data_IF_056100845513
#
_entry.id   IF_056100845513
#
_cell.length_a   1.000
_cell.length_b   1.000
_cell.length_c   1.000
_cell.angle_alpha   90.00
_cell.angle_beta   90.00
_cell.angle_gamma   90.00
#
_symmetry.space_group_name_H-M   'P 1'
#
loop_
_entity.id
_entity.type
_entity.pdbx_description
1 polymer ?
#
# COMPACT_ATOMS: atom_id res chain seq x y z
N UNK A 1 -17.15 -10.06 -17.69
CA UNK A 1 -17.76 -10.53 -16.27
C UNK A 1 -18.21 -9.01 -15.94
N UNK A 2 -19.91 -9.29 -15.14
CA UNK A 2 -20.68 -8.30 -14.72
C UNK A 2 -20.05 -7.09 -13.83
N UNK A 3 -20.46 -5.91 -13.70
CA UNK A 3 -19.86 -4.78 -12.65
C UNK A 3 -19.71 -5.33 -11.31
N UNK A 4 -21.47 -6.40 -11.27
CA UNK A 4 -21.64 -7.20 -9.58
C UNK A 4 -20.48 -8.37 -9.80
N UNK A 5 -20.54 -9.20 -11.03
CA UNK A 5 -19.72 -10.62 -10.89
C UNK A 5 -18.04 -10.17 -10.87
N UNK A 6 -17.67 -9.17 -11.42
CA UNK A 6 -16.50 -8.60 -11.30
C UNK A 6 -16.45 -8.02 -9.70
N UNK A 7 -17.22 -7.27 -9.05
CA UNK A 7 -17.41 -7.39 -7.32
C UNK A 7 -17.42 -8.53 -6.27
N UNK A 8 -18.16 -9.23 -7.42
CA UNK A 8 -18.06 -10.51 -6.75
C UNK A 8 -17.43 -11.72 -6.59
N UNK A 9 -16.42 -11.22 -7.54
CA UNK A 9 -15.32 -12.34 -8.32
C UNK A 9 -14.25 -12.13 -7.22
N UNK A 10 -14.52 -11.04 -6.88
CA UNK A 10 -12.82 -10.41 -6.26
C UNK A 10 -13.64 -10.12 -4.83
N UNK A 11 -14.71 -10.46 -3.90
CA UNK A 11 -15.33 -10.50 -2.89
C UNK A 11 -15.90 -9.25 -2.28
N UNK A 12 -15.77 -8.44 -3.05
CA UNK A 12 -16.17 -7.05 -2.55
C UNK A 12 -17.87 -6.48 -2.60
N UNK A 13 -18.76 -7.78 -2.01
CA UNK A 13 -20.20 -6.78 -1.77
C UNK A 13 -20.10 -6.17 -0.41
N UNK A 14 -19.16 -6.34 0.28
CA UNK A 14 -19.33 -5.56 1.90
C UNK A 14 -18.57 -4.08 1.93
N UNK A 15 -19.07 -3.44 2.13
CA UNK A 15 -18.36 -1.89 2.80
C UNK A 15 -16.90 -2.08 3.54
N UNK A 16 -16.05 -3.13 2.87
CA UNK A 16 -14.52 -3.19 3.35
C UNK A 16 -13.25 -2.61 1.82
N UNK A 17 -12.61 -1.46 2.27
CA UNK A 17 -11.63 -0.98 1.40
C UNK A 17 -11.06 -2.43 0.79
N UNK A 18 -11.58 -1.87 -1.43
CA UNK A 18 -11.36 -2.89 -2.10
C UNK A 18 -9.52 -2.65 -2.11
N UNK A 19 -8.93 -1.90 -1.54
CA UNK A 19 -7.86 -1.46 -1.55
C UNK A 19 -6.90 -0.45 -3.08
N UNK A 20 -8.25 -0.24 -3.61
CA UNK A 20 -8.08 0.65 -4.90
C UNK A 20 -8.24 2.26 -4.47
N UNK A 21 -7.07 3.18 -5.04
CA UNK A 21 -7.18 4.38 -4.57
C UNK A 21 -8.30 5.26 -5.09
N UNK A 22 -9.67 4.62 -5.81
CA UNK A 22 -10.67 5.08 -6.17
C UNK A 22 -12.02 4.98 -5.83
N UNK A 23 -11.60 3.75 -4.64
CA UNK A 23 -12.87 2.70 -4.08
C UNK A 23 -13.94 3.08 -3.73
N UNK A 24 -13.59 4.32 -3.05
CA UNK A 24 -15.00 5.38 -3.00
C UNK A 24 -15.70 5.35 -3.86
N UNK A 25 -15.29 6.37 -5.00
CA UNK A 25 -16.29 6.86 -5.71
C UNK A 25 -16.78 5.53 -6.68
N UNK A 26 -15.93 3.78 -7.24
CA UNK A 26 -16.80 2.90 -7.33
C UNK A 26 -17.65 2.53 -6.68
N UNK A 27 -17.78 2.56 -4.94
CA UNK A 27 -18.86 1.89 -4.36
C UNK A 27 -20.01 3.25 -4.50
N UNK A 28 -19.85 4.52 -4.79
CA UNK A 28 -20.80 5.44 -4.83
C UNK A 28 -21.69 5.34 -5.77
N UNK A 29 -20.78 4.91 -7.02
CA UNK A 29 -21.44 4.38 -8.91
C UNK A 29 -22.14 3.39 -8.73
N UNK A 30 -21.74 2.42 -7.87
CA UNK A 30 -22.14 1.06 -7.87
C UNK A 30 -23.32 1.50 -7.18
N UNK A 31 -23.31 2.05 -6.02
CA UNK A 31 -24.80 1.88 -4.54
C UNK A 31 -25.80 2.95 -5.55
N UNK A 32 -25.64 3.69 -6.29
CA UNK A 32 -26.77 4.72 -7.00
C UNK A 32 -27.27 4.11 -8.32
N UNK A 33 -26.28 3.59 -8.84
CA UNK A 33 -26.83 2.53 -10.43
C UNK A 33 -27.93 1.02 -9.86
N UNK A 34 -27.36 0.35 -8.43
CA UNK A 34 -28.30 -0.52 -7.65
C UNK A 34 -29.42 -0.27 -7.87
N UNK A 35 -29.91 1.07 -6.91
CA UNK A 35 -31.60 1.56 -6.87
C UNK A 35 -32.23 1.48 -7.76
N UNK A 36 -31.69 1.96 -9.13
CA UNK A 36 -32.82 1.32 -9.79
C UNK A 36 -33.02 0.29 -10.40
N UNK A 37 -34.36 0.08 -10.17
CA UNK A 37 -34.71 -1.85 -10.80
C UNK A 37 -34.59 -2.21 -12.04
N UNK A 38 -34.39 -1.20 -12.95
CA UNK A 38 -34.03 -1.70 -14.62
C UNK A 38 -32.71 -2.11 -14.78
N UNK A 39 -32.00 -1.12 -13.88
CA UNK A 39 -30.67 -1.39 -14.13
C UNK A 39 -29.87 -2.80 -13.22
N UNK A 40 -30.43 -2.83 -12.01
CA UNK A 40 -30.57 -3.84 -11.14
C UNK A 40 -30.58 -5.55 -11.91
N UNK A 41 -31.01 -5.36 -12.62
CA UNK A 41 -32.06 -6.57 -13.29
C UNK A 41 -30.69 -7.01 -14.47
N UNK A 42 -30.20 -6.06 -15.25
CA UNK A 42 -29.17 -5.85 -16.22
C UNK A 42 -28.12 -5.80 -15.52
N UNK A 43 -27.69 -5.53 -14.11
CA UNK A 43 -26.63 -5.83 -13.59
C UNK A 43 -26.10 -7.01 -13.89
N UNK A 44 -27.00 -8.43 -14.04
CA UNK A 44 -25.89 -9.83 -14.21
C UNK A 44 -25.21 -9.72 -15.30
N UNK A 45 -25.03 -8.91 -16.60
CA UNK A 45 -24.62 -9.36 -17.65
C UNK A 45 -23.48 -8.44 -18.07
N UNK A 46 -22.41 -8.38 -17.67
CA UNK A 46 -21.75 -7.04 -18.12
C UNK A 46 -21.13 -6.31 -19.79
N UNK A 47 -21.80 -7.00 -20.70
CA UNK A 47 -20.70 -6.85 -21.52
C UNK A 47 -21.77 -6.02 -22.82
N UNK A 48 -23.10 -5.47 -22.12
CA UNK A 48 -23.83 -4.73 -22.55
C UNK A 48 -24.34 -3.90 -21.80
N UNK A 49 -23.81 -3.82 -20.33
CA UNK A 49 -24.57 -3.33 -19.39
C UNK A 49 -23.93 -1.57 -19.17
N UNK A 50 -22.92 -1.28 -19.83
CA UNK A 50 -23.01 0.07 -20.00
C UNK A 50 -23.72 0.84 -20.78
N UNK A 51 -24.14 0.17 -22.10
CA UNK A 51 -24.83 0.32 -22.56
C UNK A 51 -26.51 0.85 -22.10
N UNK A 52 -26.89 0.25 -21.26
CA UNK A 52 -28.22 -0.02 -20.70
C UNK A 52 -28.14 1.40 -19.60
N UNK A 53 -26.71 1.98 -19.33
CA UNK A 53 -26.85 3.66 -18.64
C UNK A 53 -27.88 4.22 -20.00
N UNK A 54 -27.58 4.63 -20.86
CA UNK A 54 -29.08 5.53 -21.51
C UNK A 54 -29.77 5.47 -20.91
N UNK A 55 -31.26 4.36 -20.51
CA UNK A 55 -32.02 4.06 -20.22
C UNK A 55 -32.10 4.49 -18.56
N UNK A 56 -31.05 4.54 -17.82
CA UNK A 56 -31.64 5.16 -16.36
C UNK A 56 -32.00 6.43 -16.32
N UNK A 57 -32.54 6.76 -14.94
CA UNK A 57 -33.39 7.98 -14.52
C UNK A 57 -32.48 9.25 -14.45
N UNK A 58 -33.90 9.93 -15.11
CA UNK A 58 -32.76 11.42 -14.90
C UNK A 58 -31.55 11.45 -14.00
N UNK A 59 -33.07 11.68 -12.56
CA UNK A 59 -32.45 11.73 -10.87
C UNK A 59 -31.14 11.63 -10.95
N UNK A 60 -30.89 9.98 -11.54
CA UNK A 60 -29.70 9.22 -10.89
C UNK A 60 -28.17 9.29 -12.07
N UNK A 61 -28.50 10.13 -13.48
CA UNK A 61 -27.42 10.64 -14.54
C UNK A 61 -27.43 11.98 -13.87
N UNK A 62 -28.05 12.97 -13.16
CA UNK A 62 -27.56 14.19 -12.46
C UNK A 62 -26.13 13.64 -11.54
N UNK A 63 -27.08 12.58 -10.40
CA UNK A 63 -26.23 12.28 -9.39
C UNK A 63 -24.87 11.75 -9.42
N UNK A 64 -24.65 10.78 -11.00
CA UNK A 64 -23.32 10.31 -11.41
C UNK A 64 -22.87 11.47 -12.08
N UNK A 65 -23.25 12.24 -12.62
CA UNK A 65 -22.56 13.53 -12.97
C UNK A 65 -21.73 14.09 -11.66
N UNK A 66 -22.69 14.51 -10.63
CA UNK A 66 -21.87 14.74 -9.49
C UNK A 66 -21.05 14.21 -9.18
N UNK A 67 -20.86 12.89 -8.78
CA UNK A 67 -19.91 11.83 -8.45
C UNK A 67 -18.59 12.08 -9.12
N UNK A 68 -18.83 11.93 -10.42
CA UNK A 68 -17.58 12.12 -11.02
C UNK A 68 -16.90 13.60 -10.51
N UNK A 69 -18.25 14.68 -10.79
CA UNK A 69 -17.32 16.00 -10.75
C UNK A 69 -16.29 16.17 -9.49
N UNK A 70 -17.12 15.02 -8.37
CA UNK A 70 -16.30 15.19 -7.06
C UNK A 70 -15.14 14.42 -7.47
N UNK A 71 -14.82 13.23 -7.70
CA UNK A 71 -13.58 12.30 -8.08
C UNK A 71 -12.49 13.21 -9.00
N UNK A 72 -12.94 13.71 -10.19
CA UNK A 72 -12.27 14.61 -10.84
C UNK A 72 -11.41 15.72 -9.50
N UNK A 73 -12.21 16.21 -9.20
CA UNK A 73 -11.63 17.37 -8.13
C UNK A 73 -10.82 16.77 -7.40
N UNK A 74 -10.87 15.54 -6.66
CA UNK A 74 -9.76 14.96 -5.53
C UNK A 74 -8.79 14.50 -6.10
N UNK A 75 -8.92 13.78 -7.80
CA UNK A 75 -8.12 13.62 -8.09
C UNK A 75 -6.90 14.85 -8.50
N UNK A 76 -7.91 16.22 -8.95
CA UNK A 76 -6.71 17.56 -9.10
C UNK A 76 -6.28 17.95 -8.19
N UNK A 77 -6.49 17.69 -7.00
CA UNK A 77 -6.12 18.38 -5.26
C UNK A 77 -4.88 16.78 -5.03
N UNK A 78 -5.02 15.80 -5.28
CA UNK A 78 -4.00 15.40 -5.45
C UNK A 78 -2.53 15.60 -6.13
N UNK A 79 -2.99 15.76 -7.76
CA UNK A 79 -2.04 16.09 -8.49
C UNK A 79 -1.29 17.88 -8.32
N UNK A 80 -2.10 18.30 -7.46
CA UNK A 80 -2.01 19.64 -7.17
C UNK A 80 -1.31 19.42 -5.77
N UNK A 81 -0.81 18.25 -5.01
CA UNK A 81 -0.39 18.26 -3.70
C UNK A 81 1.26 17.97 -4.16
N UNK A 82 0.95 16.76 -4.80
CA UNK A 82 2.26 16.36 -5.22
C UNK A 82 3.08 17.72 -5.91
N UNK A 83 2.49 18.30 -6.63
CA UNK A 83 3.46 19.50 -7.17
C UNK A 83 3.86 20.17 -6.47
N UNK A 84 3.23 20.71 -5.36
CA UNK A 84 3.32 21.63 -4.48
C UNK A 84 4.40 20.98 -3.00
N UNK A 85 4.87 19.42 -3.72
CA UNK A 85 6.02 18.64 -3.38
C UNK A 85 7.29 18.49 -3.92
N UNK A 86 6.92 18.58 -5.27
CA UNK A 86 8.14 18.66 -6.08
C UNK A 86 8.05 19.57 -7.28
N UNK A 87 9.24 20.59 -6.80
CA UNK A 87 9.29 21.80 -7.17
C UNK A 87 9.75 21.81 -8.53
N UNK A 88 8.48 21.55 -9.74
CA UNK A 88 8.90 21.46 -11.27
C UNK A 88 7.69 21.62 -11.36
N UNK A 89 7.67 22.36 -12.87
CA UNK A 89 6.71 22.36 -13.96
C UNK A 89 6.09 20.87 -14.26
N UNK A 90 4.55 21.21 -14.29
CA UNK A 90 3.73 19.80 -14.40
C UNK A 90 2.50 20.02 -15.70
N UNK A 91 2.58 18.98 -16.47
CA UNK A 91 1.17 19.02 -16.80
C UNK A 91 0.39 18.31 -16.84
N UNK A 92 -0.72 18.72 -15.48
CA UNK A 92 -1.67 18.28 -14.95
C UNK A 92 -2.87 17.47 -16.10
N UNK A 93 -2.77 18.23 -17.30
CA UNK A 93 -3.58 17.21 -17.84
C UNK A 93 -2.73 15.61 -18.66
N UNK A 94 -1.32 15.91 -18.51
CA UNK A 94 -0.80 14.22 -18.68
C UNK A 94 -1.11 13.43 -17.54
N UNK A 95 -0.55 14.03 -16.50
CA UNK A 95 -0.99 13.37 -15.24
C UNK A 95 -2.09 13.01 -14.74
N UNK A 96 -3.62 13.74 -15.34
CA UNK A 96 -4.71 13.17 -15.10
C UNK A 96 -5.20 11.67 -16.10
N UNK A 97 -4.44 12.02 -17.22
CA UNK A 97 -4.40 10.71 -18.11
C UNK A 97 -3.81 9.20 -17.45
N UNK A 98 -2.98 9.46 -16.59
CA UNK A 98 -2.73 8.01 -15.33
C UNK A 98 -3.52 7.45 -14.97
N UNK A 99 -4.78 8.14 -14.55
CA UNK A 99 -6.18 7.68 -13.62
C UNK A 99 -6.70 6.85 -15.20
N UNK A 100 -6.82 5.74 -15.18
CA UNK A 100 -7.52 4.86 -16.34
C UNK A 100 -9.07 4.72 -16.57
N UNK A 101 -9.40 4.59 -15.12
CA UNK A 101 -11.31 4.70 -14.85
C UNK A 101 -11.98 5.56 -14.71
N UNK A 102 -11.15 7.09 -15.54
CA UNK A 102 -12.41 7.80 -15.83
C UNK A 102 -11.83 8.75 -17.29
N UNK A 103 -12.91 8.99 -17.95
CA UNK A 103 -12.66 9.65 -18.92
C UNK A 103 -12.93 11.16 -18.98
N UNK A 104 -11.16 11.73 -18.94
CA UNK A 104 -10.78 13.02 -18.54
C UNK A 104 -11.21 13.97 -20.08
N UNK A 105 -11.63 13.47 -20.73
CA UNK A 105 -11.90 14.84 -22.05
C UNK A 105 -13.39 15.23 -21.42
N UNK A 106 -13.92 14.33 -21.28
CA UNK A 106 -15.12 14.64 -20.65
C UNK A 106 -15.10 15.08 -19.00
N UNK A 107 -14.98 16.09 -18.20
CA UNK A 107 -14.93 15.97 -16.88
C UNK A 107 -16.50 16.25 -16.49
N UNK A 108 -17.61 16.54 -17.08
CA UNK A 108 -18.41 16.95 -16.31
C UNK A 108 -19.80 15.93 -16.36
N UNK A 109 -19.91 15.03 -17.61
CA UNK A 109 -21.10 14.64 -17.78
C UNK A 109 -20.69 13.02 -17.32
N UNK A 110 -21.37 11.87 -16.79
CA UNK A 110 -21.04 10.34 -16.33
C UNK A 110 -21.75 9.60 -17.60
N UNK A 111 -20.79 9.64 -18.13
CA UNK A 111 -21.40 8.30 -19.97
C UNK A 111 -21.09 7.20 -19.57
N UNK A 112 -21.36 6.56 -21.07
CA UNK A 112 -21.31 4.95 -21.28
C UNK A 112 -19.82 4.93 -21.03
N UNK A 113 -18.91 5.28 -21.46
CA UNK A 113 -17.78 5.52 -21.60
C UNK A 113 -17.08 5.24 -19.79
N UNK A 114 -17.43 5.94 -19.20
CA UNK A 114 -16.47 6.00 -18.18
C UNK A 114 -17.03 4.97 -17.11
N UNK A 115 -18.46 4.38 -17.40
CA UNK A 115 -19.05 2.84 -16.81
C UNK A 115 -18.16 2.08 -17.23
N UNK A 116 -17.59 2.01 -18.86
CA UNK A 116 -17.21 1.14 -18.70
C UNK A 116 -15.74 0.93 -18.69
N UNK A 117 -15.03 2.07 -18.80
CA UNK A 117 -13.72 2.59 -18.07
C UNK A 117 -13.33 1.96 -16.70
N UNK A 118 -14.59 2.30 -15.86
CA UNK A 118 -14.56 1.97 -14.51
C UNK A 118 -14.81 0.67 -14.01
N UNK A 119 -15.19 -0.06 -14.94
CA UNK A 119 -15.49 -2.01 -14.75
C UNK A 119 -13.91 -2.02 -14.86
N UNK A 120 -13.76 -2.11 -16.39
CA UNK A 120 -12.18 -2.32 -16.84
C UNK A 120 -10.75 -2.02 -15.90
N UNK A 121 -10.70 -1.29 -15.30
CA UNK A 121 -9.70 -0.42 -14.44
C UNK A 121 -9.71 -1.02 -13.14
N UNK A 122 -11.36 -0.92 -12.35
CA UNK A 122 -11.42 -2.29 -11.38
C UNK A 122 -11.23 -3.75 -11.76
N UNK A 123 -11.69 -4.63 -12.66
CA UNK A 123 -11.33 -5.41 -12.92
C UNK A 123 -9.78 -5.97 -12.87
N UNK A 124 -8.91 -5.14 -14.06
CA UNK A 124 -7.57 -4.99 -14.14
C UNK A 124 -6.99 -4.81 -12.92
N UNK A 125 -7.22 -4.01 -11.87
CA UNK A 125 -6.31 -3.31 -10.60
C UNK A 125 -6.81 -4.43 -9.40
N UNK A 126 -7.75 -5.22 -9.17
CA UNK A 126 -8.09 -6.49 -8.66
C UNK A 126 -7.49 -7.57 -8.71
N UNK A 127 -7.62 -8.27 -9.87
CA UNK A 127 -6.77 -9.02 -10.56
C UNK A 127 -4.95 -8.96 -10.65
N UNK A 128 -4.68 -7.82 -10.69
CA UNK A 128 -3.19 -7.28 -10.34
C UNK A 128 -3.07 -7.59 -8.94
N UNK A 129 -4.25 -6.73 -7.89
CA UNK A 129 -3.52 -7.43 -6.69
C UNK A 129 -3.67 -8.89 -6.42
N UNK A 130 -4.60 -9.14 -6.81
CA UNK A 130 -4.52 -11.28 -6.56
C UNK A 130 -2.68 -11.59 -6.62
N UNK A 131 -2.95 -11.48 -8.20
CA UNK A 131 -1.46 -11.98 -9.00
C UNK A 131 -0.16 -11.72 -8.58
N UNK A 132 -0.15 -10.41 -7.93
CA UNK A 132 0.63 -10.14 -7.04
C UNK A 132 1.11 -10.10 -5.70
N UNK A 133 -0.18 -10.58 -4.77
CA UNK A 133 0.08 -11.39 -3.49
C UNK A 133 0.41 -12.95 -3.67
N UNK A 134 -0.12 -13.42 -4.86
CA UNK A 134 0.89 -14.66 -5.31
C UNK A 134 2.10 -14.73 -5.49
N UNK A 135 2.27 -13.31 -6.63
CA UNK A 135 3.91 -13.52 -6.66
C UNK A 135 5.16 -12.91 -5.36
N UNK A 136 4.22 -12.37 -4.10
CA UNK A 136 4.58 -11.90 -2.96
C UNK A 136 4.96 -13.22 -2.05
N UNK A 137 3.89 -13.78 -2.59
CA UNK A 137 4.49 -15.42 -1.91
C UNK A 137 5.07 -16.24 -1.98
N UNK A 138 5.17 -16.27 -3.29
CA UNK A 138 6.41 -16.77 -4.36
C UNK A 138 8.01 -16.30 -4.26
N UNK A 139 7.69 -14.72 -3.84
CA UNK A 139 8.92 -14.39 -3.49
C UNK A 139 9.43 -14.88 -1.96
N UNK A 140 8.32 -14.91 -1.14
CA UNK A 140 8.59 -15.68 0.67
C UNK A 140 9.14 -17.10 0.39
N UNK A 141 8.58 -17.64 -0.51
CA UNK A 141 8.79 -19.08 -0.69
C UNK A 141 10.39 -19.14 -1.21
N UNK A 142 10.61 -18.32 -2.12
CA UNK A 142 12.43 -18.53 -2.56
C UNK A 142 13.64 -17.59 -2.23
N UNK A 143 12.95 -17.04 -0.88
CA UNK A 143 13.46 -16.17 0.03
C UNK A 143 14.08 -17.21 0.91
N UNK A 144 13.03 -18.20 1.41
CA UNK A 144 13.05 -18.86 2.85
C UNK A 144 14.12 -19.92 1.69
N UNK A 145 13.89 -20.33 0.88
CA UNK A 145 14.99 -21.71 0.59
C UNK A 145 16.23 -21.04 -0.08
N UNK A 146 16.56 -19.58 -0.56
CA UNK A 146 17.66 -19.22 -0.34
C UNK A 146 18.39 -19.16 0.88
N UNK A 147 17.82 -18.63 1.87
CA UNK A 147 18.44 -18.90 3.00
C UNK A 147 18.69 -19.90 3.50
N UNK A 148 18.05 -20.98 3.67
CA UNK A 148 17.92 -22.47 3.55
C UNK A 148 19.62 -22.99 3.17
N UNK A 149 19.65 -22.58 1.46
CA UNK A 149 20.75 -23.05 1.24
C UNK A 149 22.04 -22.34 1.10
N UNK A 150 21.88 -20.80 1.89
CA UNK A 150 23.28 -20.08 2.32
C UNK A 150 23.60 -20.87 3.80
N UNK A 151 22.39 -21.06 4.31
CA UNK A 151 22.86 -21.73 6.08
C UNK A 151 23.52 -23.34 5.46
N UNK A 152 23.02 -24.17 4.59
CA UNK A 152 23.45 -25.09 4.59
C UNK A 152 25.18 -25.17 3.61
N UNK A 153 25.49 -23.81 3.24
CA UNK A 153 26.62 -23.82 2.73
C UNK A 153 27.68 -23.66 3.54
N UNK A 154 27.39 -22.66 4.22
CA UNK A 154 28.07 -22.25 5.70
C UNK A 154 28.32 -22.92 6.75
N UNK A 155 27.31 -24.38 6.62
CA UNK A 155 27.72 -25.52 8.30
C UNK A 155 28.51 -26.92 7.21
N UNK A 156 29.30 -27.27 8.38
CA UNK A 156 29.93 -28.41 8.13
C UNK A 156 29.32 -29.49 7.27
N UNK A 157 30.08 -30.51 6.87
CA UNK A 157 29.10 -31.47 6.32
C UNK A 157 28.26 -32.72 7.46
N UNK A 158 28.35 -32.67 8.81
CA UNK A 158 28.26 -33.38 9.85
C UNK A 158 26.79 -32.30 10.16
N UNK A 159 27.40 -30.83 10.58
CA UNK A 159 25.99 -30.82 10.84
C UNK A 159 24.90 -30.00 9.18
N UNK A 160 25.56 -30.13 8.14
CA UNK A 160 24.45 -29.90 7.08
C UNK A 160 23.46 -31.51 7.23
N UNK A 161 24.16 -32.43 7.41
CA UNK A 161 23.37 -33.65 7.35
C UNK A 161 22.32 -33.65 8.59
N UNK A 162 22.36 -33.37 9.59
CA UNK A 162 21.28 -33.12 10.71
C UNK A 162 20.63 -32.19 10.42
N UNK A 163 20.84 -30.85 9.79
CA UNK A 163 20.11 -29.72 9.01
C UNK A 163 19.05 -30.40 8.23
N UNK A 164 19.61 -31.27 7.41
CA UNK A 164 18.40 -32.08 6.08
C UNK A 164 17.38 -32.88 7.07
N UNK A 165 18.23 -34.12 7.84
CA UNK A 165 17.28 -34.74 8.94
C UNK A 165 15.93 -34.06 9.48
N UNK A 166 16.76 -33.14 10.15
CA UNK A 166 15.73 -32.23 11.17
C UNK A 166 14.26 -31.46 10.15
N UNK A 167 14.93 -30.95 8.86
CA UNK A 167 14.13 -30.21 7.68
C UNK A 167 13.23 -31.49 7.40
N UNK A 168 13.46 -32.81 7.02
CA UNK A 168 12.30 -33.39 7.00
C UNK A 168 11.32 -33.99 8.13
N UNK A 169 11.84 -33.97 8.94
CA UNK A 169 11.35 -34.69 10.38
C UNK A 169 10.36 -33.26 10.62
N UNK A 170 10.57 -32.15 10.71
CA UNK A 170 9.60 -30.66 10.55
C UNK A 170 8.26 -30.78 9.40
N UNK A 171 8.70 -31.49 8.27
CA UNK A 171 7.98 -31.51 6.81
C UNK A 171 6.83 -32.41 7.31
N UNK A 172 7.69 -33.94 7.94
CA UNK A 172 6.92 -35.18 8.40
C UNK A 172 5.73 -34.76 9.45
N UNK A 173 6.38 -33.48 10.15
CA UNK A 173 5.50 -33.59 11.23
C UNK A 173 3.98 -32.34 11.13
N UNK A 174 4.39 -31.29 10.36
CA UNK A 174 3.41 -30.74 9.42
C UNK A 174 2.42 -31.39 8.33
N UNK A 175 2.82 -32.63 7.64
CA UNK A 175 1.96 -33.50 7.17
C UNK A 175 1.22 -34.08 7.87
N UNK A 176 1.21 -34.81 9.23
CA UNK A 176 0.57 -35.10 9.90
C UNK A 176 -0.37 -34.25 10.85
N UNK A 177 -1.53 -33.79 9.98
CA UNK A 177 -2.64 -33.02 10.53
C UNK A 177 -4.03 -33.71 10.31
N UNK A 178 -5.01 -33.31 11.34
CA UNK A 178 -6.76 -34.06 11.06
C UNK A 178 -6.79 -33.67 9.76
N UNK A 179 -7.92 -34.37 9.16
CA UNK A 179 -8.14 -34.54 7.80
C UNK A 179 -8.64 -32.80 7.66
N UNK A 180 -8.24 -32.23 6.66
CA UNK A 180 -9.00 -31.16 6.11
C UNK A 180 -9.87 -31.00 4.79
N UNK A 181 -11.08 -30.48 5.19
CA UNK A 181 -12.29 -30.70 4.18
C UNK A 181 -11.84 -29.86 3.35
N UNK A 182 -12.68 -30.09 2.08
CA UNK A 182 -12.71 -29.02 1.19
C UNK A 182 -13.44 -27.80 1.24
N UNK A 183 -12.88 -26.36 0.38
CA UNK A 183 -13.76 -25.44 1.28
C UNK A 183 -15.02 -25.31 0.69
N UNK A 184 -15.49 -24.86 1.91
CA UNK A 184 -16.95 -24.59 1.14
C UNK A 184 -17.85 -25.41 1.21
N UNK A 185 -17.76 -26.63 1.59
CA UNK A 185 -18.27 -28.29 1.58
C UNK A 185 -19.51 -28.52 2.76
N UNK A 186 -20.14 -29.22 2.41
CA UNK A 186 -21.17 -29.25 4.08
C UNK A 186 -20.38 -30.12 5.38
N UNK A 187 -19.72 -30.20 4.44
CA UNK A 187 -19.04 -30.82 6.21
C UNK A 187 -18.32 -29.92 6.87
N UNK A 188 -17.43 -28.90 6.18
CA UNK A 188 -17.02 -28.16 6.87
C UNK A 188 -17.73 -27.00 7.31
N UNK A 189 -18.76 -26.78 6.48
CA UNK A 189 -19.99 -25.86 7.23
C UNK A 189 -20.46 -26.46 8.55
N UNK A 190 -20.71 -27.83 8.58
CA UNK A 190 -21.56 -28.17 9.83
C UNK A 190 -20.34 -28.45 10.78
N UNK A 191 -19.10 -28.48 10.61
CA UNK A 191 -18.10 -28.52 11.14
C UNK A 191 -18.08 -27.36 12.40
N UNK A 192 -17.87 -26.00 11.65
CA UNK A 192 -18.31 -24.86 12.10
C UNK A 192 -19.47 -24.40 13.07
N UNK A 193 -20.51 -24.69 12.65
CA UNK A 193 -22.16 -24.93 12.86
C UNK A 193 -22.31 -25.66 14.29
N UNK A 194 -21.33 -26.79 14.57
CA UNK A 194 -20.87 -27.41 15.72
C UNK A 194 -20.04 -26.38 16.72
N UNK A 195 -19.04 -26.54 16.53
CA UNK A 195 -17.80 -25.71 17.09
C UNK A 195 -17.99 -24.59 17.54
N UNK A 196 -18.44 -23.44 16.32
CA UNK A 196 -18.53 -22.08 16.42
C UNK A 196 -19.67 -21.65 17.19
N UNK A 197 -20.83 -22.13 16.55
CA UNK A 197 -22.06 -21.62 16.79
C UNK A 197 -22.50 -22.47 18.73
N UNK A 198 -22.08 -23.97 18.21
CA UNK A 198 -22.66 -24.64 19.77
C UNK A 198 -24.17 -25.17 19.11
N UNK A 199 -24.26 -25.20 17.91
CA UNK A 199 -25.00 -26.06 17.79
C UNK A 199 -25.72 -27.66 16.80
N UNK A 200 -26.40 -28.13 17.37
CA UNK A 200 -26.53 -29.61 16.87
C UNK A 200 -26.22 -29.63 15.31
N UNK A 201 -25.33 -30.76 15.35
CA UNK A 201 -25.05 -31.05 13.54
C UNK A 201 -26.29 -31.52 12.43
N UNK A 202 -26.88 -32.29 13.70
CA UNK A 202 -28.59 -32.99 12.70
C UNK A 202 -29.38 -31.93 12.41
N UNK A 203 -29.40 -30.96 13.13
CA UNK A 203 -30.25 -29.39 12.55
C UNK A 203 -29.62 -28.56 11.88
N UNK A 204 -28.71 -28.87 10.98
CA UNK A 204 -27.95 -27.93 10.47
C UNK A 204 -28.97 -27.74 9.13
N UNK A 205 -28.92 -26.17 9.20
CA UNK A 205 -29.78 -25.42 8.02
C UNK A 205 -29.17 -24.70 7.43
N UNK A 206 -28.21 -24.39 6.06
CA UNK A 206 -27.93 -23.67 5.28
C UNK A 206 -28.32 -22.02 5.23
N UNK A 207 -29.91 -22.22 5.79
CA UNK A 207 -30.09 -20.30 5.96
C UNK A 207 -30.31 -19.95 6.96
N UNK A 208 -30.04 -21.08 8.21
CA UNK A 208 -29.89 -20.10 9.28
C UNK A 208 -28.38 -19.99 9.41
N UNK A 209 -27.61 -21.20 8.94
CA UNK A 209 -26.03 -20.74 9.06
C UNK A 209 -25.43 -19.40 8.44
N UNK A 210 -26.23 -19.53 7.11
CA UNK A 210 -25.67 -17.82 6.38
C UNK A 210 -25.96 -16.55 7.03
N UNK A 211 -27.61 -16.76 7.86
CA UNK A 211 -27.77 -15.24 8.51
C UNK A 211 -27.20 -15.26 9.91
N UNK A 212 -26.70 -16.17 10.66
CA UNK A 212 -25.59 -16.54 11.89
C UNK A 212 -24.30 -15.84 11.27
N UNK A 213 -23.71 -15.63 10.28
CA UNK A 213 -22.62 -15.41 9.55
C UNK A 213 -22.56 -14.20 9.11
N UNK A 214 -23.56 -13.74 8.06
CA UNK A 214 -24.01 -12.35 7.70
C UNK A 214 -24.17 -11.30 8.78
N UNK A 215 -22.44 -10.74 9.39
CA UNK A 215 -22.40 -10.38 10.41
C UNK A 215 -22.70 -8.99 10.04
N UNK A 216 -22.71 -8.14 8.47
CA UNK A 216 -23.32 -6.86 8.07
C UNK A 216 -24.87 -6.85 7.76
N UNK A 217 -25.63 -7.92 7.57
CA UNK A 217 -26.71 -8.51 7.28
C UNK A 217 -27.29 -7.80 5.65
N UNK A 218 -26.07 -7.65 4.66
CA UNK A 218 -26.65 -7.90 3.92
C UNK A 218 -27.00 -8.51 2.53
N UNK A 219 -26.75 -10.00 3.27
CA UNK A 219 -27.59 -11.40 2.56
C UNK A 219 -26.62 -11.79 1.73
N UNK A 220 -24.81 -11.18 1.49
CA UNK A 220 -24.40 -11.78 1.21
C UNK A 220 -23.01 -12.26 1.94
N UNK A 221 -22.16 -13.57 1.61
CA UNK A 221 -21.04 -13.41 2.75
C UNK A 221 -19.96 -12.40 1.77
N UNK A 222 -19.23 -11.77 2.40
CA UNK A 222 -17.70 -10.91 1.76
C UNK A 222 -16.38 -11.94 1.90
N UNK A 223 -15.50 -11.49 1.69
CA UNK A 223 -14.29 -11.94 2.04
C UNK A 223 -13.87 -12.07 3.59
N UNK A 224 -14.30 -11.41 4.53
CA UNK A 224 -13.70 -11.28 5.77
C UNK A 224 -14.56 -12.24 6.22
N UNK A 225 -15.77 -12.52 6.19
CA UNK A 225 -16.83 -13.52 6.53
C UNK A 225 -16.65 -14.84 6.00
N UNK A 226 -16.63 -14.85 4.84
CA UNK A 226 -15.80 -16.23 3.95
C UNK A 226 -14.38 -16.49 4.83
N UNK A 227 -13.50 -16.17 5.05
CA UNK A 227 -12.37 -15.78 5.20
C UNK A 227 -12.49 -16.74 6.74
N UNK A 228 -13.33 -16.11 7.76
CA UNK A 228 -13.65 -16.46 9.36
C UNK A 228 -14.48 -17.84 9.21
N UNK A 229 -15.02 -18.38 8.19
CA UNK A 229 -15.47 -19.54 7.67
C UNK A 229 -14.48 -20.57 8.23
N UNK A 230 -13.08 -20.19 7.22
CA UNK A 230 -12.17 -21.47 6.83
C UNK A 230 -11.24 -21.14 8.16
N UNK A 231 -10.88 -20.64 8.98
CA UNK A 231 -10.06 -20.43 10.09
C UNK A 231 -9.78 -21.37 10.79
N UNK A 232 -10.85 -22.36 10.97
CA UNK A 232 -11.14 -23.61 11.79
C UNK A 232 -11.48 -24.76 11.27
N UNK A 233 -10.73 -24.35 9.72
CA UNK A 233 -10.50 -25.14 8.94
C UNK A 233 -8.67 -25.58 9.40
N UNK A 234 -8.08 -24.46 8.99
CA UNK A 234 -6.73 -23.89 9.41
C UNK A 234 -6.37 -24.36 10.56
N UNK A 235 -6.85 -24.13 11.15
CA UNK A 235 -6.46 -24.63 12.75
C UNK A 235 -5.98 -25.80 13.35
N UNK A 236 -6.76 -26.36 11.81
CA UNK A 236 -6.40 -28.16 11.83
C UNK A 236 -4.55 -28.76 11.36
N UNK A 237 -4.31 -28.00 10.70
CA UNK A 237 -3.28 -28.05 10.21
C UNK A 237 -2.14 -26.88 10.79
N UNK A 238 -2.31 -25.84 11.17
CA UNK A 238 -1.41 -24.89 11.38
C UNK A 238 -1.55 -24.20 12.90
N UNK A 239 -0.57 -24.27 14.25
CA UNK A 239 -0.65 -23.56 15.56
C UNK A 239 0.46 -22.73 15.10
N UNK A 240 0.23 -21.83 15.95
CA UNK A 240 0.82 -20.64 16.07
C UNK A 240 2.16 -20.63 16.95
N UNK A 241 1.47 -22.12 17.85
CA UNK A 241 2.93 -22.43 19.07
C UNK A 241 3.65 -23.38 18.49
N UNK A 242 3.84 -24.06 17.14
CA UNK A 242 5.03 -24.54 16.72
C UNK A 242 5.39 -24.02 15.92
N UNK A 243 6.86 -24.47 15.75
CA UNK A 243 7.73 -23.80 14.69
C UNK A 243 7.94 -24.39 13.55
N UNK A 244 7.12 -25.36 13.40
CA UNK A 244 6.91 -26.25 12.28
C UNK A 244 5.89 -25.87 11.39
N UNK A 245 5.18 -24.98 11.83
CA UNK A 245 3.96 -24.12 11.11
C UNK A 245 3.87 -22.93 10.62
N UNK A 246 3.98 -22.77 9.41
CA UNK A 246 4.31 -21.03 8.86
C UNK A 246 3.00 -20.10 8.96
N UNK A 247 2.94 -19.41 9.70
CA UNK A 247 1.91 -18.36 9.92
C UNK A 247 1.31 -17.66 8.23
N UNK A 248 2.97 -17.59 7.44
CA UNK A 248 2.70 -16.95 6.34
C UNK A 248 1.71 -17.76 4.96
N UNK A 249 2.12 -19.59 5.18
CA UNK A 249 1.83 -20.76 4.61
C UNK A 249 0.09 -20.44 4.81
N UNK A 250 -0.35 -20.19 5.95
CA UNK A 250 -1.65 -20.42 6.41
C UNK A 250 -2.36 -19.05 6.21
N UNK A 251 -1.86 -18.11 6.14
CA UNK A 251 -2.76 -16.94 5.73
C UNK A 251 -2.57 -17.07 3.71
N UNK A 252 -1.82 -17.49 3.34
CA UNK A 252 -2.17 -17.53 2.14
C UNK A 252 -2.90 -19.07 1.57
N UNK A 253 -3.08 -20.00 2.11
CA UNK A 253 -3.87 -20.97 2.26
C UNK A 253 -5.17 -20.45 2.19
N UNK A 254 -5.48 -19.64 3.39
CA UNK A 254 -6.67 -18.92 3.70
C UNK A 254 -7.67 -18.10 2.23
N UNK A 255 -6.22 -17.08 1.52
CA UNK A 255 -7.06 -16.46 0.96
C UNK A 255 -6.90 -17.92 -0.57
N UNK A 256 -6.10 -18.50 -0.74
CA UNK A 256 -6.19 -19.81 -1.88
C UNK A 256 -7.60 -20.43 -1.88
N UNK A 257 -7.80 -20.76 -0.78
CA UNK A 257 -9.41 -21.15 -0.37
C UNK A 257 -10.85 -20.43 -0.34
N UNK A 258 -10.47 -18.88 -0.20
CA UNK A 258 -11.50 -17.82 -0.52
C UNK A 258 -11.47 -17.87 -1.95
N UNK A 259 -10.25 -17.45 -2.60
CA UNK A 259 -10.31 -17.97 -4.23
C UNK A 259 -11.11 -19.05 -5.07
N UNK A 260 -10.83 -19.98 -4.00
CA UNK A 260 -11.37 -21.11 -4.90
C UNK A 260 -13.06 -21.24 -4.33
N UNK A 261 -13.32 -20.85 -3.53
CA UNK A 261 -14.63 -21.08 -3.22
C UNK A 261 -15.50 -19.64 -4.04
N UNK A 262 -15.00 -18.74 -4.18
CA UNK A 262 -15.07 -17.42 -4.63
C UNK A 262 -15.45 -17.63 -6.77
N UNK A 263 -14.56 -18.44 -7.26
CA UNK A 263 -14.15 -19.20 -8.09
C UNK A 263 -15.02 -20.21 -8.59
N UNK A 264 -15.84 -20.90 -7.78
CA UNK A 264 -16.64 -21.81 -7.90
C UNK A 264 -17.92 -20.97 -7.66
N UNK A 265 -18.40 -20.73 -6.96
CA UNK A 265 -19.36 -19.48 -7.10
C UNK A 265 -20.08 -19.32 -8.45
N UNK A 266 -18.76 -18.88 -8.90
CA UNK A 266 -18.64 -18.00 -10.43
C UNK A 266 -18.55 -19.23 -11.34
N UNK A 267 -18.24 -20.12 -11.39
CA UNK A 267 -18.43 -21.42 -12.18
C UNK A 267 -19.72 -21.91 -12.51
N UNK A 268 -19.83 -22.01 -11.43
CA UNK A 268 -21.92 -22.35 -11.14
C UNK A 268 -22.73 -21.30 -11.67
N UNK A 269 -22.10 -19.79 -11.98
CA UNK A 269 -23.19 -18.93 -12.81
C UNK A 269 -22.72 -19.25 -14.38
N UNK A 270 -21.74 -18.90 -14.83
CA UNK A 270 -20.72 -19.54 -16.04
C UNK A 270 -20.97 -20.93 -16.66
N UNK A 271 -21.01 -21.71 -16.48
CA UNK A 271 -21.22 -22.72 -17.59
C UNK A 271 -21.83 -24.22 -16.61
N UNK A 272 -22.92 -24.44 -16.98
CA UNK A 272 -23.36 -26.27 -17.75
C UNK A 272 -22.43 -26.29 -18.76
N UNK A 273 -20.75 -27.19 -18.49
CA UNK A 273 -20.62 -27.95 -19.59
C UNK A 273 -19.33 -28.55 -19.03
N UNK A 274 -19.56 -29.95 -18.46
CA UNK A 274 -18.29 -30.82 -18.49
C UNK A 274 -17.29 -30.88 -17.01
N UNK A 275 -17.09 -31.62 -16.41
CA UNK A 275 -15.90 -32.03 -15.89
C UNK A 275 -15.31 -31.22 -14.67
N UNK A 276 -16.41 -31.35 -13.67
CA UNK A 276 -16.21 -30.96 -12.27
C UNK A 276 -16.00 -31.85 -11.59
N UNK A 277 -14.42 -31.91 -10.68
CA UNK A 277 -13.84 -32.90 -10.35
C UNK A 277 -12.00 -32.39 -10.41
N UNK A 278 -11.64 -31.70 -10.14
CA UNK A 278 -10.26 -31.31 -9.94
C UNK A 278 -10.15 -30.44 -8.47
N UNK A 279 -10.18 -31.36 -7.36
CA UNK A 279 -9.93 -30.84 -5.77
C UNK A 279 -9.23 -29.60 -5.51
N UNK A 280 -9.41 -29.24 -4.54
CA UNK A 280 -8.67 -28.49 -3.97
C UNK A 280 -7.44 -29.32 -3.32
N UNK A 281 -6.59 -28.75 -3.06
CA UNK A 281 -5.27 -29.63 -3.08
C UNK A 281 -4.54 -28.32 -1.90
N UNK A 282 -4.48 -28.50 -0.50
CA UNK A 282 -3.18 -27.59 0.08
C UNK A 282 -2.14 -27.18 -0.24
N UNK A 283 -1.63 -26.12 0.34
CA UNK A 283 0.06 -25.71 -0.34
C UNK A 283 0.65 -27.08 0.23
N UNK A 284 0.40 -27.93 1.39
CA UNK A 284 1.80 -29.31 1.71
C UNK A 284 1.34 -29.79 -0.31
N UNK A 285 0.20 -29.84 0.12
CA UNK A 285 0.06 -31.21 -1.18
C UNK A 285 0.23 -30.90 -2.63
N UNK A 286 0.40 -29.08 -3.10
CA UNK A 286 0.94 -28.56 -4.17
C UNK A 286 2.32 -28.71 -4.38
N UNK A 287 3.14 -28.85 -5.63
CA UNK A 287 4.31 -28.81 -5.66
C UNK A 287 4.82 -27.28 -5.39
N UNK A 288 6.16 -26.91 -5.19
CA UNK A 288 6.33 -25.64 -5.11
C UNK A 288 5.92 -24.62 -5.81
N UNK A 289 5.60 -23.50 -5.39
CA UNK A 289 5.12 -22.25 -6.11
C UNK A 289 6.08 -21.67 -7.20
N UNK A 290 7.12 -22.24 -7.33
CA UNK A 290 8.34 -21.44 -8.69
C UNK A 290 9.48 -22.94 -8.77
N UNK A 291 9.71 -22.88 -10.15
CA UNK A 291 10.92 -22.98 -10.52
C UNK A 291 12.22 -23.47 -10.13
N UNK A 292 13.23 -24.33 -10.22
CA UNK A 292 14.52 -23.92 -10.42
C UNK A 292 14.90 -22.72 -10.81
N UNK A 293 14.65 -22.89 -12.14
CA UNK A 293 15.15 -21.68 -12.77
C UNK A 293 14.98 -20.32 -12.66
N UNK A 294 13.45 -20.00 -11.98
CA UNK A 294 12.94 -18.90 -11.17
C UNK A 294 13.90 -19.17 -10.41
N UNK A 295 13.89 -20.15 -9.54
CA UNK A 295 14.73 -19.44 -8.15
C UNK A 295 16.64 -18.61 -8.14
N UNK A 296 17.00 -19.83 -9.56
CA UNK A 296 18.40 -19.26 -9.75
C UNK A 296 18.22 -18.02 -10.02
N UNK A 297 17.07 -17.54 -11.15
CA UNK A 297 16.81 -16.05 -11.58
C UNK A 297 16.78 -15.48 -10.34
N UNK A 298 16.37 -15.60 -9.40
CA UNK A 298 15.82 -14.64 -8.02
C UNK A 298 17.41 -14.31 -7.43
N UNK A 299 18.06 -15.68 -6.98
CA UNK A 299 19.32 -15.47 -6.74
C UNK A 299 20.41 -14.80 -6.96
N UNK A 300 20.39 -14.59 -8.33
CA UNK A 300 21.18 -13.87 -9.30
C UNK A 300 20.78 -12.45 -9.19
N UNK A 301 19.33 -12.29 -8.69
CA UNK A 301 19.65 -10.74 -8.41
C UNK A 301 18.73 -10.20 -6.80
N UNK A 302 19.21 -11.21 -6.40
CA UNK A 302 19.65 -10.57 -4.78
C UNK A 302 21.15 -10.65 -4.71
N UNK A 303 21.57 -11.09 -5.32
CA UNK A 303 23.14 -10.78 -5.96
C UNK A 303 23.79 -9.48 -6.08
N UNK A 304 22.89 -9.34 -7.50
CA UNK A 304 23.19 -7.66 -7.82
C UNK A 304 22.71 -6.94 -6.81
N UNK A 305 21.37 -7.13 -6.54
CA UNK A 305 20.83 -5.52 -5.20
C UNK A 305 21.78 -5.90 -4.13
N UNK A 306 22.38 -7.12 -3.31
CA UNK A 306 23.34 -6.94 -2.14
C UNK A 306 24.95 -6.41 -3.00
N UNK A 307 25.19 -6.41 -3.83
CA UNK A 307 25.97 -5.43 -4.51
C UNK A 307 25.93 -3.95 -4.36
N UNK A 308 24.49 -3.15 -5.06
CA UNK A 308 24.07 -2.28 -5.23
C UNK A 308 23.87 -1.54 -3.84
N UNK A 309 23.79 -2.30 -2.85
CA UNK A 309 23.39 -1.93 -1.37
C UNK A 309 24.79 -1.60 -0.76
N UNK A 310 25.50 -2.83 -0.74
CA UNK A 310 26.93 -2.49 -0.82
C UNK A 310 28.00 -1.29 -0.48
N UNK A 311 27.16 -1.14 -2.05
CA UNK A 311 28.46 0.23 -3.11
C UNK A 311 27.58 1.41 -2.39
N UNK A 312 26.08 1.51 -1.97
CA UNK A 312 25.36 2.57 -1.86
C UNK A 312 26.14 3.10 0.02
N UNK A 313 25.71 1.67 0.81
CA UNK A 313 26.55 2.02 2.31
C UNK A 313 27.64 2.16 2.41
N UNK A 314 28.82 2.31 1.30
CA UNK A 314 29.98 2.91 1.66
C UNK A 314 29.61 3.86 1.10
N UNK A 315 29.06 4.78 0.06
CA UNK A 315 29.18 5.92 -0.55
C UNK A 315 28.61 6.59 1.09
N UNK A 316 27.32 6.49 1.94
CA UNK A 316 26.69 6.99 2.69
C UNK A 316 27.63 6.92 3.72
N UNK A 317 28.70 6.08 3.86
CA UNK A 317 29.39 5.76 5.48
C UNK A 317 30.56 6.94 4.83
N UNK A 318 31.12 6.87 3.90
CA UNK A 318 32.19 8.30 3.40
C UNK A 318 31.04 9.57 3.47
N UNK A 319 30.02 9.81 3.10
CA UNK A 319 28.84 11.38 3.71
C UNK A 319 29.56 11.16 5.16
N UNK A 320 28.60 9.93 5.60
CA UNK A 320 29.05 10.96 6.86
C UNK A 320 30.09 10.99 7.79
N UNK A 321 31.61 10.44 7.50
CA UNK A 321 32.80 11.12 7.66
C UNK A 321 32.98 12.25 7.08
N UNK A 322 32.59 12.56 6.34
CA UNK A 322 32.63 13.75 5.73
C UNK A 322 31.87 15.24 6.94
N UNK A 323 31.29 14.67 6.82
CA UNK A 323 29.95 15.74 7.48
C UNK A 323 30.97 15.68 8.98
N UNK A 324 31.33 14.62 9.72
CA UNK A 324 32.11 14.01 10.94
C UNK A 324 32.80 15.24 10.99
N UNK A 325 33.78 15.40 9.71
CA UNK A 325 35.02 16.29 9.79
C UNK A 325 34.66 17.32 9.76
N UNK A 326 33.72 17.89 8.72
CA UNK A 326 32.83 19.30 8.75
C UNK A 326 32.29 19.45 10.43
N UNK A 327 31.78 18.86 11.07
CA UNK A 327 31.63 18.76 12.24
C UNK A 327 32.36 19.53 13.64
N UNK A 328 33.37 18.39 13.71
CA UNK A 328 34.47 18.67 14.35
C UNK A 328 35.39 20.18 13.80
N UNK A 329 35.73 20.34 12.45
CA UNK A 329 36.00 21.70 12.05
C UNK A 329 34.85 22.83 12.62
N UNK A 330 34.24 23.06 12.87
CA UNK A 330 33.35 23.97 13.26
C UNK A 330 32.91 23.87 14.81
N UNK A 331 33.36 22.45 15.65
CA UNK A 331 33.12 23.08 17.07
C UNK A 331 34.59 23.19 17.20
N UNK A 332 35.81 23.29 17.01
CA UNK A 332 37.13 23.56 17.32
C UNK A 332 36.95 25.42 16.73
N UNK A 333 36.05 25.73 15.95
CA UNK A 333 36.17 27.07 15.42
C UNK A 333 35.11 27.92 16.35
N UNK A 334 34.33 27.36 16.97
CA UNK A 334 32.94 27.92 17.73
C UNK A 334 33.99 27.57 19.30
N UNK A 335 34.59 26.39 19.75
CA UNK A 335 35.65 26.83 20.84
C UNK A 335 36.38 27.45 21.21
N UNK A 336 37.41 28.21 19.67
CA UNK A 336 37.96 29.29 19.39
C UNK A 336 37.42 30.79 19.59
N UNK A 337 36.35 31.07 19.56
CA UNK A 337 35.44 32.30 19.45
C UNK A 337 35.02 32.36 20.77
N UNK A 338 35.09 31.06 21.80
CA UNK A 338 34.48 31.28 22.99
C UNK A 338 35.60 31.58 23.85
N UNK A 339 36.75 31.01 23.77
CA UNK A 339 37.91 31.54 24.08
C UNK A 339 38.56 32.69 24.19
N UNK A 340 38.61 33.51 22.93
CA UNK A 340 38.22 34.80 22.66
C UNK A 340 37.26 35.66 23.59
N UNK A 341 35.57 35.62 24.20
CA UNK A 341 34.96 35.94 24.47
C UNK A 341 35.57 36.07 26.08
N UNK A 342 35.63 34.45 26.47
CA UNK A 342 36.32 34.62 27.96
C UNK A 342 37.21 35.43 28.34
N UNK A 343 38.33 35.72 27.43
CA UNK A 343 39.87 35.67 27.69
C UNK A 343 39.96 37.35 27.12
N UNK A 344 39.33 37.63 26.37
CA UNK A 344 38.88 39.13 25.50
C UNK A 344 38.24 40.22 26.40
N UNK A 345 38.09 39.58 27.69
CA UNK A 345 37.20 40.68 28.60
C UNK A 345 38.38 41.33 30.04
N UNK A 346 39.18 40.57 29.45
CA UNK A 346 40.79 41.31 30.78
C UNK A 346 41.31 41.92 30.15
N UNK A 347 41.49 42.25 28.56
CA UNK A 347 42.24 43.26 28.24
C UNK A 347 41.58 44.62 27.67
N UNK A 348 40.17 45.34 28.45
CA UNK A 348 39.80 46.26 28.02
C UNK A 348 40.22 47.39 29.26
N UNK A 349 41.42 47.05 30.13
CA UNK A 349 41.69 47.58 31.65
C UNK A 349 42.84 47.98 31.25
N UNK A 350 43.87 47.80 30.30
CA UNK A 350 45.44 48.71 30.50
C UNK A 350 46.06 48.50 29.27
N UNK A 351 45.91 49.89 28.97
CA UNK A 351 47.20 50.85 28.81
C UNK A 351 46.80 52.05 27.59
N UNK A 352 47.30 52.99 27.84
CA UNK A 352 46.69 54.34 26.60
C UNK A 352 47.95 54.76 25.64
N UNK A 353 47.64 55.28 24.78
CA UNK A 353 48.37 56.21 23.85
C UNK A 353 49.82 55.47 23.38
N UNK A 354 49.97 55.18 22.15
CA UNK A 354 50.66 56.07 21.26
C UNK A 354 51.30 54.96 20.05
N UNK A 355 51.06 54.27 18.97
CA UNK A 355 51.90 54.31 17.70
C UNK A 355 51.04 54.70 16.61
N UNK A 356 51.16 55.55 15.83
CA UNK A 356 50.65 55.87 14.35
C UNK A 356 51.55 54.97 13.17
N UNK A 357 50.88 53.33 12.75
CA UNK A 357 51.73 53.37 11.71
C UNK A 357 50.11 52.94 10.70
N UNK A 358 50.81 53.61 9.91
CA UNK A 358 50.18 53.22 7.98
C UNK A 358 49.19 52.15 7.88
N UNK A 359 47.98 52.21 7.32
CA UNK A 359 47.03 50.99 6.27
C UNK A 359 47.74 50.66 5.51
N UNK A 360 47.51 49.47 5.32
CA UNK A 360 47.93 49.05 4.09
C UNK A 360 46.25 48.78 3.44
N UNK A 361 46.01 49.85 2.19
CA UNK A 361 45.44 49.62 1.28
C UNK A 361 45.17 48.19 0.52
N UNK A 362 43.93 47.87 0.67
CA UNK A 362 43.06 46.58 0.17
C UNK A 362 42.56 47.23 -1.22
N UNK A 363 43.16 47.49 -2.11
CA UNK A 363 43.01 47.36 -3.41
C UNK A 363 41.69 46.26 -4.03
N UNK A 364 40.62 46.85 -4.38
CA UNK A 364 39.81 46.62 -5.03
C UNK A 364 40.25 46.00 -6.48
N UNK A 365 39.70 44.57 -7.08
CA UNK A 365 39.64 44.24 -8.07
C UNK A 365 38.81 43.67 -8.59
N UNK A 366 37.73 44.36 -9.64
CA UNK A 366 36.73 43.96 -10.19
C UNK A 366 36.87 43.23 -11.52
N UNK A 367 36.29 42.11 -11.60
CA UNK A 367 35.51 41.55 -13.03
C UNK A 367 34.15 41.48 -13.36
N UNK A 368 33.52 42.56 -13.35
CA UNK A 368 32.51 42.32 -14.49
C UNK A 368 31.27 41.19 -14.42
N UNK A 369 30.11 41.33 -13.69
CA UNK A 369 28.85 40.72 -15.14
C UNK A 369 27.95 42.15 -14.89
N UNK A 370 26.80 42.11 -16.23
CA UNK A 370 26.35 43.12 -16.47
C UNK A 370 25.44 43.39 -16.11
N UNK A 371 24.90 44.44 -15.18
CA UNK A 371 23.33 44.60 -14.85
C UNK A 371 22.46 45.28 -16.06
N UNK A 372 21.22 44.90 -16.60
CA UNK A 372 20.06 45.71 -16.98
C UNK A 372 18.81 45.49 -15.76
N UNK A 373 18.38 46.74 -16.12
CA UNK A 373 17.51 47.47 -14.47
C UNK A 373 16.22 47.02 -14.48
N UNK A 374 15.18 47.25 -13.79
CA UNK A 374 13.91 47.04 -13.36
C UNK A 374 13.51 48.19 -13.11
N UNK A 375 11.98 47.96 -13.78
CA UNK A 375 11.33 49.47 -13.99
C UNK A 375 10.65 49.48 -12.31
N UNK A 376 10.84 50.63 -11.86
CA UNK A 376 10.12 51.55 -11.47
C UNK A 376 8.57 51.35 -10.45
N UNK A 377 8.47 50.91 -9.62
CA UNK A 377 7.19 51.39 -8.40
C UNK A 377 7.24 52.59 -8.14
N UNK A 378 5.69 53.40 -8.65
CA UNK A 378 5.33 54.85 -7.81
C UNK A 378 4.60 54.56 -6.68
N UNK A 379 4.40 55.46 -5.60
CA UNK A 379 4.29 55.81 -4.86
C UNK A 379 2.61 55.91 -4.78
N UNK A 380 2.45 56.28 -3.99
CA UNK A 380 0.96 57.13 -2.65
C UNK A 380 -0.47 56.27 -2.71
N UNK A 381 -0.87 56.05 -1.29
CA UNK A 381 -0.77 56.95 0.22
C UNK A 381 -1.72 56.63 0.99
N UNK A 382 -1.83 55.53 2.31
CA UNK A 382 -3.03 56.09 3.28
C UNK A 382 -4.53 55.62 3.02
N UNK A 383 -4.92 55.25 4.00
CA UNK A 383 -5.31 55.51 5.15
C UNK A 383 -5.90 54.09 5.89
N UNK A 384 -5.26 54.09 7.43
CA UNK A 384 -5.46 53.31 8.56
C UNK A 384 -7.30 53.88 9.15
N UNK A 385 -8.19 52.80 9.74
CA UNK A 385 -7.58 53.05 11.17
C UNK A 385 -7.85 51.62 12.01
N UNK A 386 -7.45 51.88 13.31
CA UNK A 386 -8.00 50.85 14.52
C UNK A 386 -7.55 49.36 14.78
N UNK A 387 -7.28 48.59 15.49
CA UNK A 387 -7.07 49.09 16.95
C UNK A 387 -6.05 47.58 17.70
N UNK A 388 -5.84 47.69 18.80
CA UNK A 388 -4.33 46.78 19.49
C UNK A 388 -5.08 46.50 20.50
N UNK A 389 -4.64 45.47 21.02
CA UNK A 389 -4.45 44.88 22.21
C UNK A 389 -4.36 43.61 22.62
N UNK A 390 -3.23 43.06 23.35
CA UNK A 390 -2.29 42.57 24.21
C UNK A 390 -1.69 42.07 24.35
N UNK A 391 -0.42 40.90 24.51
CA UNK A 391 0.54 40.62 25.30
C UNK A 391 0.48 39.75 25.73
N UNK A 392 1.49 38.40 25.97
CA UNK A 392 2.87 38.38 25.95
C UNK A 392 3.78 37.16 25.49
N UNK A 393 4.86 37.35 24.67
CA UNK A 393 5.94 36.11 24.97
C UNK A 393 6.43 35.55 25.92
N UNK A 394 6.52 34.28 25.83
CA UNK A 394 7.03 33.16 26.80
C UNK A 394 7.98 32.22 26.35
N UNK A 395 9.28 32.19 26.69
CA UNK A 395 10.30 31.56 25.77
C UNK A 395 10.46 30.21 26.77
N UNK A 396 10.59 29.15 26.19
CA UNK A 396 10.73 27.73 26.79
C UNK A 396 10.85 26.29 25.93
N UNK A 397 12.04 25.99 25.76
CA UNK A 397 12.32 24.86 24.84
C UNK A 397 11.69 23.68 25.51
N UNK A 398 11.04 22.69 24.95
CA UNK A 398 10.78 21.19 24.89
C UNK A 398 10.71 20.64 23.43
N UNK A 399 11.72 20.04 23.38
CA UNK A 399 12.05 19.09 21.34
C UNK A 399 10.70 17.82 22.17
N UNK A 400 9.80 17.93 21.71
CA UNK A 400 8.70 16.48 21.49
C UNK A 400 8.34 16.29 20.75
N UNK A 401 8.44 15.00 20.10
CA UNK A 401 8.06 14.59 18.29
C UNK A 401 6.69 14.51 17.98
N UNK A 402 6.26 14.94 16.98
CA UNK A 402 5.11 14.70 16.20
C UNK A 402 5.42 13.59 15.06
N UNK A 403 4.73 12.30 15.41
CA UNK A 403 4.89 11.56 13.89
C UNK A 403 3.38 12.67 13.16
N UNK A 404 4.40 12.80 11.84
CA UNK A 404 3.30 13.67 10.62
C UNK A 404 2.95 12.50 10.17
N UNK A 405 2.32 11.47 10.37
CA UNK A 405 1.23 10.33 9.22
C UNK A 405 1.07 11.32 8.11
N UNK A 406 1.69 10.47 7.36
CA UNK A 406 1.33 10.79 5.90
C UNK A 406 -0.22 10.27 5.66
N UNK A 407 -1.03 10.89 4.82
CA UNK A 407 -2.33 10.09 4.22
C UNK A 407 -1.59 9.34 3.60
N UNK A 408 -2.29 7.63 3.58
CA UNK A 408 -1.61 6.40 3.02
C UNK A 408 -1.64 7.05 1.32
N UNK A 409 -2.87 8.01 0.84
CA UNK A 409 -3.07 8.70 0.14
C UNK A 409 -1.94 9.32 -1.16
N UNK A 410 -1.09 10.02 -0.39
CA UNK A 410 -0.08 10.57 -0.81
C UNK A 410 1.33 9.46 -1.49
N UNK A 411 1.37 8.48 -0.79
CA UNK A 411 2.26 7.65 -0.88
C UNK A 411 1.94 7.15 -2.34
N UNK A 412 0.74 6.92 -2.92
CA UNK A 412 0.88 6.69 -4.10
C UNK A 412 1.29 7.19 -5.16
N UNK A 413 1.32 8.90 -5.47
CA UNK A 413 1.87 9.59 -5.72
C UNK A 413 3.33 9.68 -6.70
N UNK A 414 4.29 9.31 -5.25
CA UNK A 414 5.20 9.26 -5.40
C UNK A 414 6.18 8.11 -5.96
N UNK A 415 5.94 7.49 -6.89
CA UNK A 415 6.53 5.85 -7.51
C UNK A 415 6.78 6.62 -8.94
N UNK A 416 8.06 6.64 -9.27
CA UNK A 416 8.58 7.21 -10.56
C UNK A 416 8.23 5.80 -11.86
N UNK A 417 8.54 6.24 -13.25
CA UNK A 417 7.00 5.10 -13.82
C UNK A 417 7.77 4.13 -14.60
N UNK A 418 9.22 3.74 -13.72
CA UNK A 418 9.82 2.50 -13.59
C UNK A 418 10.32 1.57 -12.37
N UNK A 419 9.49 0.71 -11.76
CA UNK A 419 9.37 -0.18 -10.92
C UNK A 419 8.20 -0.05 -10.37
N UNK A 420 7.95 -1.52 -10.08
CA UNK A 420 6.69 -2.29 -9.49
C UNK A 420 6.03 -1.49 -8.45
N UNK A 421 4.45 -1.00 -8.74
CA UNK A 421 3.65 -0.63 -7.64
C UNK A 421 3.14 -1.95 -6.83
N UNK A 422 4.26 -1.65 -6.05
CA UNK A 422 3.06 -1.66 -4.62
C UNK A 422 4.50 -2.07 -3.39
N UNK A 423 4.23 -1.00 -2.54
CA UNK A 423 5.01 -1.39 -0.98
C UNK A 423 4.79 0.13 -0.13
N UNK A 424 3.72 -0.01 0.44
CA UNK A 424 3.40 0.05 1.42
C UNK A 424 2.33 -0.83 2.80
N UNK A 425 3.22 -1.01 3.69
CA UNK A 425 2.67 -1.96 4.74
C UNK A 425 1.46 -1.58 5.63
N UNK A 426 1.12 -2.69 6.04
CA UNK A 426 0.40 -2.57 7.42
C UNK A 426 0.67 -1.72 8.21
N UNK A 427 -0.30 -1.01 8.75
CA UNK A 427 -0.18 -0.33 10.30
C UNK A 427 -1.58 -0.32 11.09
N UNK A 428 -1.75 -1.65 11.09
CA UNK A 428 -2.95 -1.45 12.32
C UNK A 428 -2.96 -3.26 12.73
N UNK A 429 -2.59 -3.11 13.59
CA UNK A 429 -2.36 -4.67 14.67
C UNK A 429 -1.32 -4.86 15.74
N UNK A 430 -1.19 -3.99 16.54
CA UNK A 430 -0.48 -4.62 17.55
C UNK A 430 0.24 -2.91 18.71
N UNK A 431 -1.26 -2.63 19.30
CA UNK A 431 -1.20 -1.55 20.91
C UNK A 431 -1.00 -2.56 22.07
N UNK A 432 -0.13 -3.02 22.69
CA UNK A 432 0.32 -3.33 24.02
C UNK A 432 1.30 -2.42 24.08
#
# INVERSE_FOLDING_TARGET
MSLKLCLKLFGYHSLGDTGLHYDRYLREVIEYLEKDPHFREKLQNPDKLAKELDFVHNNLRTKLDELKREEMNRLRMLIKAKHDMELGDVDYQALLKQFEHLNHDNAHSFEVEDLDRLIKAATKDLMQFDKQHHEEFKRYEMMKEHERREKLKAMSEEERKKEEQHHEEIKKKHANHAKVNHPGSEDQLKEVWEESDGLEPDNFDPKTFFKLHDNNGDGFFDENELEALFVKELEKVYNSNNEEDDMVEMEEERRRMREHVMSEVVWFIIQIITELLHGFQTLEQQNSPYTEEELAMFEQQLAKDSKIIMEQVAELQKQRENLQNKQDLLDVQKRGIQQVLKYGGCLAGLIPEMCVLRYPTVLLLKSKSHSSPPPKKKKEKRKTPFGLQGYPAVVGTVWEGFPAERPLELIWLQKEPSGNIHDVINLHGNAE
#
